data_IF_392456508635
#
_entry.id   IF_392456508635
#
_cell.length_a   1.000
_cell.length_b   1.000
_cell.length_c   1.000
_cell.angle_alpha   90.00
_cell.angle_beta   90.00
_cell.angle_gamma   90.00
#
_symmetry.space_group_name_H-M   'P 1'
#
loop_
_entity.id
_entity.type
_entity.pdbx_description
1 polymer ?
#
# COMPACT_ATOMS: atom_id res chain seq x y z
N UNK A 1 26.79 1.93 -1.50
CA UNK A 1 25.82 2.36 -1.30
C UNK A 1 24.39 2.60 -0.36
N UNK A 2 24.94 2.26 0.95
CA UNK A 2 23.35 1.84 2.22
C UNK A 2 22.99 3.15 1.74
N UNK A 3 21.06 2.76 1.04
CA UNK A 3 20.15 4.09 1.10
C UNK A 3 20.02 4.08 2.53
N UNK A 4 19.67 5.11 3.00
CA UNK A 4 18.99 5.21 4.52
C UNK A 4 16.82 5.10 4.29
N UNK A 5 16.92 4.32 3.58
CA UNK A 5 15.23 3.80 3.62
C UNK A 5 14.36 4.40 4.98
N UNK A 6 14.25 5.41 4.98
CA UNK A 6 13.41 6.29 6.42
C UNK A 6 11.73 5.91 6.00
N UNK A 7 11.20 4.59 6.98
CA UNK A 7 9.00 4.51 6.30
C UNK A 7 8.83 5.80 6.38
N UNK A 8 7.73 6.04 5.67
CA UNK A 8 7.03 7.55 6.01
C UNK A 8 5.98 7.21 7.11
N UNK A 9 5.73 6.23 7.78
CA UNK A 9 4.76 5.84 8.81
C UNK A 9 5.64 5.07 9.90
N UNK A 10 5.80 5.03 10.90
CA UNK A 10 5.98 3.76 12.18
C UNK A 10 5.48 2.37 11.88
N UNK A 11 6.04 1.44 11.40
CA UNK A 11 6.53 0.48 10.93
C UNK A 11 5.67 -0.55 11.68
N UNK A 12 4.99 0.22 13.46
CA UNK A 12 4.92 -0.82 14.14
C UNK A 12 3.04 -0.80 14.29
N UNK A 13 3.05 0.33 14.03
CA UNK A 13 1.50 0.55 14.13
C UNK A 13 1.30 1.54 12.64
N UNK A 14 0.47 0.88 12.25
CA UNK A 14 -0.43 1.67 10.95
C UNK A 14 -1.62 2.28 11.52
N UNK A 15 -1.37 3.30 11.79
CA UNK A 15 -2.63 4.23 12.21
C UNK A 15 -3.66 4.56 10.83
N UNK A 16 -5.69 4.15 10.63
CA UNK A 16 -5.72 4.45 9.56
C UNK A 16 -5.64 5.89 9.05
N UNK A 17 -5.11 6.68 9.67
CA UNK A 17 -4.85 8.17 9.43
C UNK A 17 -3.47 8.25 8.15
N UNK A 18 -2.38 7.51 8.54
CA UNK A 18 -1.12 7.23 7.73
C UNK A 18 -1.63 7.20 6.51
N UNK A 19 -0.85 8.74 6.16
CA UNK A 19 -0.70 8.72 4.40
C UNK A 19 0.61 7.72 3.81
N UNK A 20 0.56 7.84 2.38
CA UNK A 20 1.44 7.32 1.59
C UNK A 20 1.19 5.72 1.24
N UNK A 21 0.06 5.02 1.50
CA UNK A 21 -0.50 4.05 1.19
C UNK A 21 -1.10 3.75 -0.05
N UNK A 22 -1.50 2.90 -0.21
CA UNK A 22 -2.60 2.10 -2.20
C UNK A 22 -2.74 0.89 -1.73
N UNK A 23 -3.37 0.45 -2.50
CA UNK A 23 -3.99 -0.71 -2.62
C UNK A 23 -3.50 -1.38 -3.21
N UNK A 24 -2.45 -3.03 -3.25
CA UNK A 24 -1.95 -3.79 -3.95
C UNK A 24 -2.51 -4.96 -3.94
N UNK A 25 -2.41 -5.69 -5.05
CA UNK A 25 -2.80 -6.78 -5.48
C UNK A 25 -2.13 -7.75 -6.18
N UNK A 26 -2.51 -9.44 -5.59
CA UNK A 26 -1.65 -10.35 -6.55
C UNK A 26 -2.63 -11.47 -6.67
N UNK A 27 -2.83 -12.32 -7.60
CA UNK A 27 -3.41 -13.45 -8.38
C UNK A 27 -2.95 -14.47 -7.37
N UNK A 28 -4.55 -14.67 -6.54
CA UNK A 28 -4.21 -16.39 -5.67
C UNK A 28 -3.52 -17.14 -5.95
N UNK A 29 -3.76 -17.48 -7.39
CA UNK A 29 -3.28 -18.55 -8.15
C UNK A 29 -2.45 -18.29 -9.31
N UNK A 30 -0.75 -17.84 -10.03
CA UNK A 30 -0.14 -17.32 -10.57
C UNK A 30 0.79 -16.32 -9.79
N UNK A 31 1.87 -15.70 -11.06
CA UNK A 31 2.67 -14.66 -10.23
C UNK A 31 2.21 -13.29 -10.55
N UNK A 32 1.10 -12.70 -11.19
CA UNK A 32 0.83 -11.38 -11.80
C UNK A 32 0.47 -10.69 -9.98
N UNK A 33 1.29 -9.50 -9.75
CA UNK A 33 0.58 -8.71 -8.83
C UNK A 33 0.71 -7.21 -9.80
N UNK A 34 -0.11 -6.15 -9.00
CA UNK A 34 0.02 -4.61 -9.38
C UNK A 34 -0.25 -4.06 -8.24
N UNK A 35 -0.97 -2.47 -8.56
CA UNK A 35 -1.35 -2.18 -7.08
C UNK A 35 -2.64 -0.99 -8.23
N UNK A 36 -3.46 -0.49 -7.69
CA UNK A 36 -4.34 0.26 -7.71
C UNK A 36 -3.81 1.82 -7.85
N UNK A 37 -3.90 2.89 -8.95
CA UNK A 37 -3.72 4.04 -8.91
C UNK A 37 -4.52 4.83 -7.57
N UNK A 38 -3.37 5.59 -7.33
CA UNK A 38 -3.65 6.57 -5.90
C UNK A 38 -3.11 6.71 -4.54
N UNK A 39 -2.25 7.41 -4.23
CA UNK A 39 -2.10 7.12 -2.92
C UNK A 39 -3.71 7.89 -2.04
N UNK A 40 -3.34 7.13 -0.80
CA UNK A 40 -3.85 7.47 0.16
C UNK A 40 -3.90 7.29 1.35
N UNK A 41 -4.41 7.32 2.40
CA UNK A 41 -4.55 6.61 3.91
C UNK A 41 -4.15 5.11 4.29
N UNK A 42 -3.81 4.80 4.94
CA UNK A 42 -3.92 3.49 5.61
C UNK A 42 -5.07 2.83 5.87
N UNK A 43 -5.76 3.49 6.19
CA UNK A 43 -7.61 3.39 6.63
C UNK A 43 -8.65 3.56 5.68
N UNK A 44 -7.91 4.15 4.88
CA UNK A 44 -8.43 4.14 3.01
C UNK A 44 -8.27 3.02 2.15
N UNK A 45 -6.44 2.65 1.84
CA UNK A 45 -6.42 1.79 1.63
C UNK A 45 -6.92 0.58 2.30
N UNK A 46 -7.39 0.23 3.38
CA UNK A 46 -7.82 -0.78 4.19
C UNK A 46 -9.13 -1.38 3.59
N UNK A 47 -9.93 -0.45 3.59
CA UNK A 47 -11.43 -0.63 3.36
C UNK A 47 -11.48 -1.09 2.24
N UNK A 48 -10.56 0.34 1.07
CA UNK A 48 -11.05 -0.34 -0.28
C UNK A 48 -10.10 -1.71 -0.46
N UNK A 49 -9.44 -2.46 0.14
CA UNK A 49 -8.95 -3.31 -0.26
C UNK A 49 -10.08 -4.46 0.47
N UNK A 50 -10.52 -4.59 1.46
CA UNK A 50 -11.92 -5.33 1.96
C UNK A 50 -12.43 -5.40 0.68
N UNK A 51 -13.26 -4.36 0.09
CA UNK A 51 -14.14 -3.98 -0.82
C UNK A 51 -13.56 -4.59 -2.05
N UNK A 52 -12.76 -4.85 -2.53
CA UNK A 52 -12.14 -5.41 -3.80
C UNK A 52 -11.95 -7.22 -3.60
N UNK A 53 -11.65 -7.41 -2.39
CA UNK A 53 -11.34 -8.46 -1.93
C UNK A 53 -13.23 -9.27 -1.80
N UNK A 54 -13.96 -8.50 -1.91
CA UNK A 54 -15.52 -9.21 -2.14
C UNK A 54 -15.84 -9.24 -3.38
N UNK A 55 -14.94 -8.16 -4.44
CA UNK A 55 -15.79 -8.06 -5.99
C UNK A 55 -15.14 -8.90 -6.95
N UNK A 56 -13.67 -9.02 -6.48
CA UNK A 56 -12.65 -10.40 -7.24
C UNK A 56 -12.10 -11.53 -6.12
N UNK A 57 -12.75 -12.87 -5.98
CA UNK A 57 -12.06 -13.41 -5.05
C UNK A 57 -11.06 -14.13 -5.79
N UNK A 58 -10.53 -13.84 -7.21
CA UNK A 58 -9.45 -14.82 -7.84
C UNK A 58 -8.05 -13.72 -7.17
N UNK A 59 -7.99 -12.59 -6.62
CA UNK A 59 -7.37 -11.65 -6.32
C UNK A 59 -7.31 -11.84 -4.41
N UNK A 60 -5.88 -11.16 -4.55
CA UNK A 60 -5.85 -11.15 -2.49
C UNK A 60 -5.49 -9.59 -2.87
N UNK A 61 -5.84 -8.73 -1.76
CA UNK A 61 -5.70 -7.24 -1.76
C UNK A 61 -5.38 -6.63 -0.44
N UNK A 62 -4.56 -5.81 -0.72
CA UNK A 62 -3.64 -5.21 0.82
C UNK A 62 -3.26 -4.16 1.15
N UNK A 63 -3.51 -3.17 1.71
CA UNK A 63 -3.03 -1.91 2.11
C UNK A 63 -1.13 -1.91 1.91
N UNK A 64 -0.58 -1.43 0.93
CA UNK A 64 1.12 -1.20 0.67
C UNK A 64 1.37 0.14 0.67
N UNK A 65 2.36 0.45 1.51
CA UNK A 65 3.08 1.55 1.74
C UNK A 65 3.65 2.04 0.49
N UNK A 66 3.62 2.98 -0.12
CA UNK A 66 4.27 3.57 -1.35
C UNK A 66 5.66 4.17 -0.99
N UNK A 67 6.87 3.03 -1.50
CA UNK A 67 8.20 3.49 -1.11
C UNK A 67 8.55 3.89 -2.31
N UNK A 68 9.09 4.97 -2.35
CA UNK A 68 9.40 6.07 -3.17
C UNK A 68 10.86 6.24 -3.28
N UNK A 69 12.11 5.98 -3.69
CA UNK A 69 13.30 6.41 -3.71
C UNK A 69 13.81 7.86 -3.86
N UNK A 70 12.51 8.62 -4.33
CA UNK A 70 12.62 9.89 -4.72
C UNK A 70 11.78 10.87 -3.69
N UNK A 71 11.36 10.07 -2.80
CA UNK A 71 10.22 11.62 -1.73
C UNK A 71 11.45 12.08 -0.89
N UNK A 72 11.81 13.16 -1.31
CA UNK A 72 12.01 13.71 -0.43
C UNK A 72 11.06 15.05 0.66
N UNK A 73 11.09 15.07 1.51
CA UNK A 73 10.65 15.67 2.12
C UNK A 73 10.54 17.24 1.84
N UNK A 74 9.91 17.76 1.62
CA UNK A 74 9.69 19.47 1.05
C UNK A 74 10.53 19.91 2.36
N UNK A 75 11.35 20.68 2.67
CA UNK A 75 12.13 21.64 3.51
C UNK A 75 11.25 22.69 3.74
#
# INVERSE_FOLDING_TARGET
>A
MAGKYKPRAETLLRRSSDPGYRVAWKLKYGFQKGYLEGEMTYGEAKRKAEEMMAKDPEKVYWPELIMDPAFEEAS
#
